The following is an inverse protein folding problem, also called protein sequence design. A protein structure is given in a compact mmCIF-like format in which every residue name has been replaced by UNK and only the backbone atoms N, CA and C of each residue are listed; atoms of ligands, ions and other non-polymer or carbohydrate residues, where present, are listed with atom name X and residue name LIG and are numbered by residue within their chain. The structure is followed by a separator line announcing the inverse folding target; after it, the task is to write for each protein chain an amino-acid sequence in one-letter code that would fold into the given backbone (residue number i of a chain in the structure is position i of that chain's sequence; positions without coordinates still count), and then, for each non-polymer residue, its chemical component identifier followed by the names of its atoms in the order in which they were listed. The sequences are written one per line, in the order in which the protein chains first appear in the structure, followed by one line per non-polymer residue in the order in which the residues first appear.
data_IF_465691821134
#
_entry.id   IF_465691821134
#
_cell.length_a   1.000
_cell.length_b   1.000
_cell.length_c   1.000
_cell.angle_alpha   90.00
_cell.angle_beta   90.00
_cell.angle_gamma   90.00
#
_symmetry.space_group_name_H-M   'P 1'
#
loop_
_entity.id
_entity.type
_entity.pdbx_description
1 polymer ?
#
# COMPACT_ATOMS: atom_id res chain seq x y z
N UNK A 1 -41.87 -7.32 0.00
CA UNK A 1 -41.14 -6.33 0.25
C UNK A 1 -40.05 -6.37 -1.00
N UNK A 2 -39.61 -5.02 -1.46
CA UNK A 2 -39.20 -4.80 -2.95
C UNK A 2 -38.05 -4.97 -3.05
N UNK A 3 -37.06 -4.88 -1.80
CA UNK A 3 -35.80 -5.60 -1.95
C UNK A 3 -35.07 -6.36 -2.72
N UNK A 4 -36.14 -7.65 -2.40
CA UNK A 4 -35.47 -9.01 -3.09
C UNK A 4 -36.61 -9.09 -4.60
N UNK A 5 -36.83 -8.32 -5.60
CA UNK A 5 -37.00 -8.13 -7.21
C UNK A 5 -35.68 -7.47 -7.67
N UNK A 6 -35.64 -8.50 -8.88
CA UNK A 6 -34.13 -8.40 -9.85
C UNK A 6 -34.61 -7.01 -10.01
N UNK A 7 -35.74 -6.44 -10.88
CA UNK A 7 -35.54 -5.12 -11.13
C UNK A 7 -34.75 -3.81 -10.18
N UNK A 8 -35.30 -3.72 -8.90
CA UNK A 8 -35.02 -3.06 -8.30
C UNK A 8 -33.39 -3.00 -7.88
N UNK A 9 -32.76 -4.83 -7.62
CA UNK A 9 -31.20 -4.99 -7.82
C UNK A 9 -30.61 -4.55 -9.01
N UNK A 10 -31.35 -4.05 -10.15
CA UNK A 10 -30.89 -3.58 -11.58
C UNK A 10 -30.90 -2.34 -11.34
N UNK A 11 -31.83 -1.35 -10.92
CA UNK A 11 -31.81 0.33 -10.71
C UNK A 11 -30.94 0.45 -9.44
N UNK A 12 -30.58 -0.49 -8.45
CA UNK A 12 -29.94 -0.21 -7.54
C UNK A 12 -28.52 0.08 -7.89
N UNK A 13 -27.95 -0.98 -8.42
CA UNK A 13 -26.73 -1.56 -8.62
C UNK A 13 -26.05 -0.30 -9.93
N UNK A 14 -27.31 -0.55 -10.85
CA UNK A 14 -26.62 0.53 -12.24
C UNK A 14 -26.70 2.38 -11.47
N UNK A 15 -27.36 2.69 -10.38
CA UNK A 15 -27.09 4.17 -9.74
C UNK A 15 -26.35 4.17 -9.25
N UNK A 16 -26.29 3.38 -8.21
CA UNK A 16 -24.73 2.95 -7.19
C UNK A 16 -23.50 3.18 -7.84
N UNK A 17 -23.53 1.96 -9.13
CA UNK A 17 -22.47 2.47 -10.09
C UNK A 17 -21.82 3.75 -10.68
N UNK A 18 -23.31 4.23 -11.23
CA UNK A 18 -23.03 5.79 -11.90
C UNK A 18 -22.88 6.95 -11.39
N UNK A 19 -23.48 7.20 -9.81
CA UNK A 19 -23.05 8.44 -9.07
C UNK A 19 -21.45 7.59 -8.89
N UNK A 20 -20.72 6.38 -8.36
CA UNK A 20 -19.80 6.27 -7.90
C UNK A 20 -18.53 6.73 -8.78
N UNK A 21 -18.55 5.92 -10.25
CA UNK A 21 -17.78 6.58 -11.58
C UNK A 21 -17.87 7.60 -11.81
N UNK A 22 -18.91 8.55 -11.79
CA UNK A 22 -19.04 10.18 -12.34
C UNK A 22 -17.93 10.57 -11.06
N UNK A 23 -18.56 10.67 -10.01
CA UNK A 23 -17.50 10.98 -9.28
C UNK A 23 -16.15 11.13 -9.44
N UNK A 24 -15.39 9.64 -9.65
CA UNK A 24 -14.21 8.95 -8.93
C UNK A 24 -13.45 9.49 -10.32
N UNK A 25 -14.03 9.67 -11.36
CA UNK A 25 -13.60 10.19 -13.05
C UNK A 25 -13.27 11.48 -13.43
N UNK A 26 -14.60 12.37 -12.46
CA UNK A 26 -14.32 13.97 -12.04
C UNK A 26 -13.41 14.25 -11.96
N UNK A 27 -12.91 13.58 -10.79
CA UNK A 27 -12.10 13.44 -9.66
C UNK A 27 -10.42 13.12 -10.29
N UNK A 28 -10.26 12.23 -10.93
CA UNK A 28 -9.12 12.05 -11.65
C UNK A 28 -9.27 12.56 -12.87
N UNK A 29 -10.06 13.24 -13.71
CA UNK A 29 -10.07 13.82 -14.49
C UNK A 29 -9.38 15.42 -14.36
N UNK A 30 -10.09 16.05 -13.27
CA UNK A 30 -9.30 17.48 -12.39
C UNK A 30 -8.08 17.26 -12.24
N UNK A 31 -7.50 16.33 -11.77
CA UNK A 31 -6.42 15.56 -11.56
C UNK A 31 -5.40 15.71 -12.41
N UNK A 32 -5.63 14.81 -13.63
CA UNK A 32 -4.64 14.34 -15.13
C UNK A 32 -4.92 15.83 -16.01
N UNK A 33 -5.70 16.42 -16.46
CA UNK A 33 -6.40 17.38 -16.83
C UNK A 33 -5.84 19.03 -16.42
N UNK A 34 -5.77 19.27 -15.14
CA UNK A 34 -6.07 20.46 -14.70
C UNK A 34 -6.95 21.50 -15.14
N UNK A 35 -8.07 20.89 -15.85
CA UNK A 35 -9.25 21.20 -16.07
C UNK A 35 -10.48 21.57 -14.62
N UNK A 36 -11.30 22.55 -15.04
CA UNK A 36 -12.25 22.88 -13.95
C UNK A 36 -13.47 22.24 -14.18
N UNK A 37 -13.90 20.74 -13.77
CA UNK A 37 -15.13 19.72 -14.16
C UNK A 37 -15.52 20.07 -12.82
N UNK A 38 -16.70 20.54 -13.34
CA UNK A 38 -18.10 20.41 -12.35
C UNK A 38 -18.38 18.47 -12.41
N UNK A 39 -19.35 18.49 -11.16
CA UNK A 39 -19.82 16.99 -10.76
C UNK A 39 -21.27 17.41 -11.29
N UNK A 40 -21.71 16.97 -12.15
CA UNK A 40 -23.30 16.30 -12.49
C UNK A 40 -23.46 14.66 -12.47
N UNK A 41 -24.24 14.68 -11.30
CA UNK A 41 -24.34 13.32 -10.64
C UNK A 41 -25.79 12.59 -11.08
N UNK A 42 -26.47 13.72 -11.50
CA UNK A 42 -28.16 13.09 -12.00
C UNK A 42 -28.10 12.68 -13.49
N UNK A 43 -27.25 13.07 -14.36
CA UNK A 43 -27.19 12.04 -15.88
C UNK A 43 -26.79 10.44 -15.41
N UNK A 44 -25.37 10.26 -14.87
CA UNK A 44 -25.01 9.25 -14.44
C UNK A 44 -25.73 8.18 -13.99
N UNK A 45 -26.64 9.13 -12.97
CA UNK A 45 -27.42 8.14 -12.20
C UNK A 45 -28.81 7.54 -12.71
N UNK A 46 -28.73 8.65 -13.81
CA UNK A 46 -30.63 7.96 -14.49
C UNK A 46 -29.87 6.85 -15.27
N UNK A 47 -28.82 7.53 -16.49
CA UNK A 47 -28.08 6.62 -17.10
C UNK A 47 -27.89 4.66 -16.84
N UNK A 48 -27.17 5.01 -15.56
CA UNK A 48 -26.84 3.83 -14.97
C UNK A 48 -27.72 3.00 -14.19
N UNK A 49 -29.01 3.90 -13.94
CA UNK A 49 -30.03 2.97 -13.47
C UNK A 49 -31.06 2.13 -14.60
N UNK A 50 -30.90 3.57 -15.65
CA UNK A 50 -31.55 2.39 -17.21
C UNK A 50 -30.86 1.40 -17.55
N UNK A 51 -29.47 1.52 -17.82
CA UNK A 51 -28.54 0.67 -18.03
C UNK A 51 -28.68 -0.78 -17.37
N UNK A 52 -29.11 -0.49 -16.20
CA UNK A 52 -28.96 -1.74 -14.96
C UNK A 52 -30.36 -2.73 -15.78
N UNK A 53 -31.10 -2.01 -15.96
CA UNK A 53 -32.32 -2.55 -15.90
C UNK A 53 -32.58 -3.16 -17.29
N UNK A 54 -32.13 -2.47 -18.74
CA UNK A 54 -31.96 -2.68 -19.31
C UNK A 54 -31.36 -4.01 -19.77
N UNK A 55 -29.51 -4.14 -18.96
CA UNK A 55 -29.34 -5.17 -19.16
C UNK A 55 -29.77 -6.45 -18.30
N UNK A 56 -30.72 -6.55 -17.25
CA UNK A 56 -31.90 -7.57 -16.82
C UNK A 56 -32.37 -8.24 -17.61
N UNK A 57 -32.84 -7.17 -18.55
CA UNK A 57 -33.85 -7.80 -19.31
C UNK A 57 -33.09 -8.71 -20.60
N UNK A 58 -31.94 -8.33 -21.14
CA UNK A 58 -31.36 -8.59 -22.20
C UNK A 58 -30.08 -9.75 -21.77
N UNK A 59 -29.94 -9.89 -20.61
CA UNK A 59 -28.53 -10.59 -19.97
C UNK A 59 -28.79 -12.53 -20.33
N UNK A 60 -29.52 -12.93 -21.19
CA UNK A 60 -29.83 -14.55 -21.22
C UNK A 60 -28.65 -14.18 -23.20
N UNK A 61 -28.72 -13.07 -23.74
CA UNK A 61 -28.13 -13.35 -25.13
C UNK A 61 -26.80 -12.51 -25.42
N UNK A 62 -25.91 -11.95 -24.42
CA UNK A 62 -25.22 -10.42 -24.14
C UNK A 62 -23.83 -11.65 -24.87
N UNK A 63 -23.82 -11.23 -26.70
CA UNK A 63 -22.37 -11.16 -27.27
C UNK A 63 -22.19 -9.91 -27.69
N UNK A 64 -20.36 -10.10 -27.65
CA UNK A 64 -19.69 -8.70 -27.86
C UNK A 64 -20.20 -7.74 -28.99
N UNK A 65 -21.32 -7.81 -29.66
CA UNK A 65 -21.76 -6.67 -30.28
C UNK A 65 -22.64 -5.80 -29.06
N UNK A 66 -23.13 -6.61 -28.42
CA UNK A 66 -24.01 -6.01 -27.38
C UNK A 66 -23.59 -5.34 -26.02
N UNK A 67 -22.38 -5.51 -25.94
CA UNK A 67 -21.49 -4.98 -24.27
C UNK A 67 -21.09 -3.45 -25.57
N UNK A 68 -20.89 -3.32 -26.56
CA UNK A 68 -20.63 -2.21 -27.27
C UNK A 68 -22.01 -1.28 -27.27
N UNK A 69 -22.83 -2.21 -28.00
CA UNK A 69 -24.14 -1.42 -27.69
C UNK A 69 -24.70 -0.64 -26.78
N UNK A 70 -23.91 -1.52 -25.30
CA UNK A 70 -24.74 -0.65 -24.23
C UNK A 70 -23.75 0.63 -24.13
N UNK A 71 -22.54 0.50 -23.52
CA UNK A 71 -21.58 1.27 -23.35
C UNK A 71 -21.74 2.70 -24.63
N UNK A 72 -22.12 2.55 -25.75
CA UNK A 72 -22.63 3.67 -26.59
C UNK A 72 -23.75 4.28 -26.40
N UNK A 73 -24.52 3.25 -25.65
CA UNK A 73 -26.27 3.90 -25.29
C UNK A 73 -25.85 4.70 -23.65
N UNK A 74 -24.76 4.09 -22.64
CA UNK A 74 -24.66 4.89 -21.81
C UNK A 74 -24.43 6.28 -22.23
N UNK A 75 -22.82 6.10 -22.81
CA UNK A 75 -22.18 7.66 -23.67
C UNK A 75 -23.21 8.05 -24.04
N UNK A 76 -24.23 7.74 -24.60
CA UNK A 76 -25.29 8.48 -25.30
C UNK A 76 -26.43 9.26 -24.00
N UNK A 77 -26.62 8.39 -23.69
CA UNK A 77 -27.47 8.52 -22.26
C UNK A 77 -27.38 9.70 -21.35
N UNK A 78 -25.60 9.64 -20.86
CA UNK A 78 -24.66 10.66 -20.32
C UNK A 78 -24.66 11.86 -21.09
N UNK A 79 -24.16 12.39 -22.02
CA UNK A 79 -23.81 12.94 -23.00
C UNK A 79 -25.50 13.71 -23.03
N UNK A 80 -26.42 13.35 -23.68
CA UNK A 80 -27.58 13.83 -23.85
C UNK A 80 -28.54 14.62 -22.54
N UNK A 81 -28.15 13.57 -21.53
CA UNK A 81 -28.93 14.00 -20.12
C UNK A 81 -28.24 15.42 -19.47
N UNK A 82 -26.82 15.86 -20.07
CA UNK A 82 -26.49 17.00 -19.81
C UNK A 82 -26.02 17.87 -20.38
N UNK A 83 -27.17 17.77 -22.14
CA UNK A 83 -27.64 18.98 -23.00
C UNK A 83 -26.03 18.94 -23.53
N UNK A 84 -25.39 17.97 -23.48
CA UNK A 84 -23.77 18.39 -24.17
C UNK A 84 -22.93 18.35 -24.13
N UNK A 85 -22.52 19.19 -22.21
CA UNK A 85 -21.75 19.72 -21.13
C UNK A 85 -21.44 18.51 -20.15
N UNK A 86 -21.57 17.49 -19.81
CA UNK A 86 -21.42 16.76 -19.36
C UNK A 86 -20.58 16.51 -17.86
N UNK A 87 -19.57 18.07 -18.00
CA UNK A 87 -18.69 17.93 -17.09
C UNK A 87 -18.39 19.80 -17.11
N UNK A 88 -19.11 20.05 -17.15
CA UNK A 88 -19.42 21.76 -17.55
C UNK A 88 -17.80 22.42 -17.62
N UNK A 89 -17.23 21.96 -18.30
CA UNK A 89 -15.46 22.66 -18.25
C UNK A 89 -16.04 23.87 -19.46
N UNK A 90 -14.42 24.57 -19.55
CA UNK A 90 -14.26 25.74 -20.93
C UNK A 90 -14.62 24.78 -22.08
N UNK A 91 -15.17 25.26 -22.85
CA UNK A 91 -15.25 24.55 -24.24
C UNK A 91 -14.50 24.06 -25.50
N UNK A 92 -12.91 24.49 -25.15
CA UNK A 92 -12.09 24.54 -25.61
C UNK A 92 -11.65 22.52 -25.62
N UNK A 93 -12.41 22.00 -25.20
CA UNK A 93 -11.65 20.85 -24.93
C UNK A 93 -12.70 19.64 -24.98
N UNK A 94 -13.70 19.55 -25.93
CA UNK A 94 -15.15 18.32 -26.23
C UNK A 94 -14.22 17.26 -26.40
N UNK A 95 -13.38 17.36 -26.75
CA UNK A 95 -12.52 15.67 -27.19
C UNK A 95 -12.32 15.56 -25.83
N UNK A 96 -11.61 15.92 -24.95
CA UNK A 96 -11.21 15.08 -23.41
C UNK A 96 -12.78 15.05 -22.59
N UNK A 97 -13.60 15.81 -22.63
CA UNK A 97 -14.85 15.31 -22.03
C UNK A 97 -15.68 14.30 -22.95
N UNK A 98 -15.73 14.10 -24.53
CA UNK A 98 -15.89 12.59 -24.65
C UNK A 98 -15.35 11.58 -24.16
N UNK A 99 -13.91 11.79 -24.15
CA UNK A 99 -13.04 10.35 -23.22
C UNK A 99 -13.36 10.09 -22.29
N UNK A 100 -13.79 11.20 -21.32
CA UNK A 100 -14.25 10.74 -19.85
C UNK A 100 -15.63 10.43 -19.70
N UNK A 101 -16.35 10.65 -20.80
CA UNK A 101 -17.78 10.30 -20.69
C UNK A 101 -17.62 8.61 -21.09
N UNK A 102 -16.75 8.28 -22.04
CA UNK A 102 -16.87 6.97 -22.80
C UNK A 102 -16.17 6.42 -21.59
N UNK A 103 -15.09 6.94 -21.06
CA UNK A 103 -14.56 5.89 -19.73
C UNK A 103 -15.44 5.51 -18.92
N UNK A 104 -15.90 6.72 -18.36
CA UNK A 104 -17.30 6.72 -17.37
C UNK A 104 -18.31 5.44 -17.55
N UNK A 105 -18.66 5.76 -18.96
CA UNK A 105 -19.46 4.54 -19.33
C UNK A 105 -19.29 3.06 -19.27
N UNK A 106 -18.14 3.03 -19.97
CA UNK A 106 -17.02 1.54 -19.64
C UNK A 106 -17.27 1.30 -18.49
N UNK A 107 -16.69 2.21 -17.26
CA UNK A 107 -16.80 1.36 -16.07
C UNK A 107 -17.75 1.15 -15.44
N UNK A 108 -19.30 1.94 -15.62
CA UNK A 108 -20.24 1.73 -15.34
C UNK A 108 -20.45 0.20 -15.67
N UNK A 109 -20.87 0.13 -17.37
CA UNK A 109 -21.08 -1.07 -17.74
C UNK A 109 -20.46 -2.12 -17.61
N UNK A 110 -19.25 -2.44 -17.21
CA UNK A 110 -19.00 -3.57 -16.72
C UNK A 110 -18.58 -3.88 -15.24
N UNK A 111 -18.93 -2.56 -14.39
CA UNK A 111 -19.48 -2.95 -13.17
C UNK A 111 -20.81 -2.99 -12.52
N UNK A 112 -21.31 -2.91 -13.42
CA UNK A 112 -22.84 -3.29 -13.68
C UNK A 112 -23.28 -4.84 -13.92
N UNK A 113 -22.52 -5.22 -15.47
CA UNK A 113 -22.66 -6.22 -15.69
C UNK A 113 -21.85 -7.20 -14.28
N UNK A 114 -20.96 -7.22 -13.86
CA UNK A 114 -20.28 -8.33 -12.69
C UNK A 114 -21.46 -8.02 -11.82
N UNK A 115 -21.78 -6.55 -11.48
CA UNK A 115 -22.56 -7.18 -10.00
C UNK A 115 -24.10 -8.23 -10.44
N UNK A 116 -24.75 -7.53 -11.46
CA UNK A 116 -25.90 -8.12 -12.00
C UNK A 116 -26.23 -10.11 -12.47
N UNK A 117 -24.70 -10.41 -12.90
CA UNK A 117 -24.40 -11.48 -13.84
C UNK A 117 -25.25 -12.50 -12.86
N UNK A 118 -26.49 -13.43 -13.46
CA UNK A 118 -27.08 -14.62 -12.81
C UNK A 118 -28.21 -13.70 -11.85
N UNK A 119 -28.51 -12.44 -12.15
CA UNK A 119 -29.49 -12.48 -11.26
C UNK A 119 -30.94 -12.60 -12.18
N UNK A 120 -32.05 -13.38 -11.97
CA UNK A 120 -33.55 -13.06 -12.41
C UNK A 120 -34.34 -11.78 -12.34
N UNK A 121 -34.94 -11.53 -13.15
CA UNK A 121 -36.02 -10.29 -13.50
C UNK A 121 -37.22 -10.97 -12.39
N UNK A 122 -37.43 -11.38 -12.00
CA UNK A 122 -38.59 -11.65 -10.88
C UNK A 122 -37.75 -11.71 -9.24
N UNK A 123 -38.80 -12.48 -8.50
CA UNK A 123 -38.35 -12.45 -7.10
C UNK A 123 -36.89 -13.16 -6.56
N UNK A 124 -36.45 -12.79 -5.99
CA UNK A 124 -35.30 -13.47 -6.19
C UNK A 124 -34.94 -14.65 -4.92
N UNK A 125 -34.66 -15.61 -5.13
CA UNK A 125 -34.54 -16.34 -4.00
C UNK A 125 -33.02 -15.82 -2.96
N UNK A 126 -33.34 -15.96 -1.26
CA UNK A 126 -32.40 -15.67 -0.46
C UNK A 126 -31.11 -15.32 -1.21
N UNK A 127 -30.28 -16.60 -1.64
CA UNK A 127 -29.08 -16.52 -1.87
C UNK A 127 -29.01 -15.93 -3.14
N UNK A 128 -30.01 -15.83 -3.84
CA UNK A 128 -29.28 -14.50 -5.09
C UNK A 128 -29.27 -13.37 -4.75
N UNK A 129 -30.12 -12.58 -3.49
CA UNK A 129 -30.77 -11.83 -2.94
C UNK A 129 -28.63 -11.70 -2.25
N UNK A 130 -28.83 -12.09 -1.49
CA UNK A 130 -27.29 -12.31 -0.79
C UNK A 130 -26.29 -12.07 -1.34
N UNK A 131 -25.97 -12.55 -2.74
CA UNK A 131 -25.19 -12.87 -3.44
C UNK A 131 -25.10 -11.34 -4.24
N UNK A 132 -26.07 -10.72 -4.46
CA UNK A 132 -25.93 -9.68 -5.32
C UNK A 132 -25.61 -8.58 -4.42
N UNK A 133 -25.97 -8.66 -2.84
CA UNK A 133 -25.69 -6.75 -1.96
C UNK A 133 -23.85 -7.52 -1.85
N UNK A 134 -23.77 -8.63 -1.52
CA UNK A 134 -21.93 -9.02 -1.38
C UNK A 134 -21.48 -8.45 -2.62
N UNK A 135 -21.56 -8.80 -3.79
CA UNK A 135 -21.44 -8.34 -4.88
C UNK A 135 -21.01 -6.53 -5.27
N UNK A 136 -22.44 -6.02 -4.87
CA UNK A 136 -22.35 -4.76 -4.85
C UNK A 136 -21.66 -3.86 -3.82
N UNK A 137 -21.58 -4.50 -2.43
CA UNK A 137 -20.49 -3.83 -1.60
C UNK A 137 -18.97 -3.93 -1.66
N UNK A 138 -18.93 -5.43 -2.21
CA UNK A 138 -17.73 -5.57 -2.21
C UNK A 138 -16.95 -5.16 -3.39
N UNK A 139 -18.01 -4.52 -4.83
CA UNK A 139 -16.93 -4.25 -5.48
C UNK A 139 -16.95 -2.82 -5.26
N UNK A 140 -17.79 -1.85 -4.82
CA UNK A 140 -17.95 -0.71 -4.34
C UNK A 140 -16.47 -0.38 -3.34
N UNK A 141 -16.54 -1.21 -2.45
CA UNK A 141 -15.58 -1.24 -1.11
C UNK A 141 -14.03 -1.27 -2.03
N UNK A 142 -13.90 -2.59 -2.60
CA UNK A 142 -12.76 -2.81 -2.80
C UNK A 142 -12.01 -1.75 -3.81
N UNK A 143 -12.85 -1.50 -4.85
CA UNK A 143 -12.19 -0.12 -5.63
C UNK A 143 -12.10 0.94 -4.31
N UNK A 144 -12.82 1.55 -4.14
CA UNK A 144 -12.54 2.87 -2.89
C UNK A 144 -11.61 2.34 -1.76
N UNK A 145 -10.93 1.25 -1.70
CA UNK A 145 -9.99 0.75 -0.97
C UNK A 145 -8.82 0.77 -2.17
N UNK A 146 -8.89 0.20 -3.15
CA UNK A 146 -7.67 0.53 -4.19
C UNK A 146 -7.64 2.07 -4.38
N UNK A 147 -8.32 3.03 -4.37
CA UNK A 147 -8.03 4.37 -5.18
C UNK A 147 -7.87 5.21 -4.02
N UNK A 148 -8.27 5.06 -2.80
CA UNK A 148 -7.62 5.77 -1.13
C UNK A 148 -6.02 5.31 -1.22
N UNK A 149 -5.56 4.22 -1.62
CA UNK A 149 -4.59 3.49 -2.01
C UNK A 149 -3.99 3.87 -2.32
N UNK A 150 -4.21 4.01 -3.90
CA UNK A 150 -2.85 4.87 -5.20
C UNK A 150 -3.21 6.13 -5.41
N UNK A 151 -4.26 6.82 -4.78
CA UNK A 151 -4.18 7.95 -4.86
C UNK A 151 -3.10 8.74 -4.37
N UNK A 152 -2.57 8.98 -3.11
CA UNK A 152 -1.70 9.32 -2.69
C UNK A 152 -0.03 9.41 -3.36
N UNK A 153 0.11 8.22 -3.95
CA UNK A 153 1.18 7.89 -5.04
C UNK A 153 0.98 8.22 -6.13
N UNK A 154 -0.36 8.19 -6.94
CA UNK A 154 -0.27 9.02 -7.92
C UNK A 154 0.16 10.81 -7.57
N UNK A 155 -0.20 11.24 -6.56
CA UNK A 155 -0.01 12.67 -6.54
C UNK A 155 1.41 12.84 -5.65
N UNK A 156 2.00 12.03 -4.94
CA UNK A 156 3.40 11.82 -5.13
C UNK A 156 4.12 11.85 -6.11
N UNK A 157 3.61 11.05 -7.08
CA UNK A 157 4.47 11.00 -8.56
C UNK A 157 4.26 11.95 -9.41
N UNK A 158 3.14 12.23 -9.62
CA UNK A 158 3.08 13.51 -10.51
C UNK A 158 3.80 15.05 -10.17
N UNK A 159 2.95 14.90 -8.78
CA UNK A 159 4.02 16.32 -8.00
C UNK A 159 5.64 16.37 -8.24
N UNK A 160 6.40 15.28 -8.07
CA UNK A 160 7.65 15.14 -8.29
C UNK A 160 8.27 15.35 -9.67
N UNK A 161 7.21 14.95 -10.40
CA UNK A 161 7.82 15.47 -11.81
C UNK A 161 7.31 16.46 -12.19
N UNK A 162 6.82 17.60 -11.46
CA UNK A 162 6.91 19.21 -11.94
C UNK A 162 7.28 20.10 -11.84
N UNK A 163 7.73 21.23 -12.10
CA UNK A 163 8.26 22.35 -11.75
C UNK A 163 7.71 23.48 -10.78
N UNK A 164 8.72 24.22 -10.03
CA UNK A 164 7.77 24.88 -9.03
C UNK A 164 6.82 25.69 -9.51
N UNK A 165 6.85 26.29 -10.77
CA UNK A 165 5.94 27.09 -11.24
C UNK A 165 5.02 27.17 -11.46
N UNK A 166 4.95 25.69 -11.88
CA UNK A 166 3.39 25.05 -12.28
C UNK A 166 3.12 24.56 -10.92
N UNK A 167 3.09 24.31 -10.07
CA UNK A 167 2.32 23.85 -8.65
C UNK A 167 1.75 25.38 -7.73
N UNK A 168 2.93 26.43 -8.08
CA UNK A 168 2.42 27.62 -6.98
C UNK A 168 1.17 27.78 -7.97
N UNK A 169 1.22 28.03 -9.62
CA UNK A 169 0.19 28.41 -10.72
C UNK A 169 -1.00 27.34 -10.36
N UNK A 170 -1.22 26.19 -10.24
CA UNK A 170 -2.14 25.37 -9.96
C UNK A 170 -1.76 24.26 -9.25
N UNK A 171 -1.78 23.94 -8.09
CA UNK A 171 -1.09 22.70 -7.36
C UNK A 171 -2.32 21.77 -7.79
N UNK A 172 -3.57 22.23 -8.26
CA UNK A 172 -4.58 20.71 -8.41
C UNK A 172 -4.58 20.13 -9.63
N UNK A 173 -3.47 20.69 -10.51
CA UNK A 173 -3.22 20.23 -12.19
C UNK A 173 -1.89 19.10 -11.86
N UNK A 174 -2.48 18.35 -12.04
CA UNK A 174 -0.94 17.40 -12.18
C UNK A 174 -0.97 16.77 -13.38
N UNK A 175 -1.16 17.26 -14.54
CA UNK A 175 -0.63 17.05 -15.87
C UNK A 175 0.91 17.29 -16.10
N UNK A 176 1.27 16.36 -16.85
CA UNK A 176 2.58 15.90 -17.28
C UNK A 176 3.03 17.35 -18.19
N UNK A 177 3.41 18.34 -17.88
CA UNK A 177 4.67 19.49 -19.43
C UNK A 177 5.42 18.68 -20.14
N UNK A 178 5.38 18.37 -21.27
CA UNK A 178 6.14 18.28 -22.06
C UNK A 178 6.79 19.25 -23.01
N UNK A 179 6.39 20.93 -22.75
CA UNK A 179 6.88 21.37 -24.02
C UNK A 179 8.67 21.89 -23.45
N UNK A 180 8.81 21.58 -22.52
CA UNK A 180 10.31 21.62 -22.32
C UNK A 180 11.19 20.76 -22.31
N UNK A 181 10.49 19.27 -22.71
CA UNK A 181 11.21 18.27 -23.55
C UNK A 181 11.52 17.21 -22.18
N UNK A 182 11.31 16.25 -22.45
CA UNK A 182 11.15 15.08 -21.73
C UNK A 182 11.69 15.28 -20.38
N UNK A 183 13.49 15.58 -20.36
CA UNK A 183 14.73 15.39 -19.67
C UNK A 183 14.13 16.85 -18.28
N UNK A 184 13.28 17.46 -18.59
CA UNK A 184 12.68 18.07 -17.75
C UNK A 184 11.89 17.72 -16.53
N UNK A 185 11.05 16.89 -17.11
CA UNK A 185 10.15 16.03 -15.66
C UNK A 185 11.08 14.93 -14.54
N UNK A 186 12.62 14.91 -14.70
CA UNK A 186 13.44 14.41 -13.76
C UNK A 186 14.07 15.58 -13.03
N UNK A 187 14.16 16.70 -13.17
CA UNK A 187 15.13 18.06 -12.77
C UNK A 187 14.95 17.62 -11.16
N UNK A 188 13.72 17.82 -10.93
CA UNK A 188 13.66 17.84 -9.48
C UNK A 188 14.73 16.59 -8.89
N UNK A 189 15.04 15.31 -9.37
CA UNK A 189 15.45 14.01 -9.01
C UNK A 189 17.18 14.67 -9.24
N UNK A 190 17.43 15.04 -10.42
CA UNK A 190 18.84 15.16 -10.52
C UNK A 190 19.16 16.83 -9.17
N UNK A 191 18.22 17.86 -9.03
CA UNK A 191 18.55 18.06 -7.90
C UNK A 191 18.69 17.95 -6.45
N UNK A 192 18.20 16.74 -6.10
CA UNK A 192 18.42 16.47 -5.48
C UNK A 192 19.38 15.49 -5.07
N UNK A 193 20.10 15.09 -5.59
CA UNK A 193 21.61 14.58 -5.56
C UNK A 193 22.34 15.21 -6.13
N UNK A 194 22.38 16.38 -6.90
CA UNK A 194 23.09 17.65 -6.73
C UNK A 194 23.69 18.18 -5.31
N UNK A 195 22.24 18.93 -4.78
CA UNK A 195 21.97 19.83 -4.66
C UNK A 195 21.79 19.92 -2.57
N UNK A 196 21.13 18.68 -2.36
CA UNK A 196 21.14 18.26 -1.41
C UNK A 196 21.28 16.73 -0.86
N UNK A 197 22.74 16.04 -1.38
CA UNK A 197 23.41 15.23 -1.14
C UNK A 197 22.22 13.68 -0.83
N UNK A 198 21.37 13.95 -1.27
CA UNK A 198 20.13 13.02 -0.83
C UNK A 198 20.78 11.34 -0.86
N UNK A 199 21.84 11.10 -1.78
CA UNK A 199 22.57 9.82 -1.74
C UNK A 199 23.74 9.47 -1.12
N UNK A 200 23.88 10.24 0.09
CA UNK A 200 24.28 9.96 1.49
C UNK A 200 23.28 9.36 2.14
N UNK A 201 21.33 10.24 2.07
CA UNK A 201 20.64 9.39 3.04
C UNK A 201 20.30 8.34 2.34
N UNK A 202 20.22 7.72 1.76
CA UNK A 202 19.84 6.38 0.79
C UNK A 202 21.43 5.38 1.43
N UNK A 203 22.15 5.70 1.46
CA UNK A 203 23.18 5.02 1.66
C UNK A 203 23.80 4.75 3.19
N UNK A 204 23.41 5.55 4.13
CA UNK A 204 23.12 5.83 5.54
C UNK A 204 21.96 4.45 5.78
N UNK A 205 20.93 5.04 5.09
CA UNK A 205 19.92 3.85 5.28
C UNK A 205 19.98 2.36 4.82
N UNK A 206 20.45 2.38 4.03
CA UNK A 206 20.65 1.06 3.27
C UNK A 206 21.65 0.39 4.63
N UNK A 207 23.00 1.06 4.91
CA UNK A 207 23.70 0.30 5.82
C UNK A 207 23.22 0.26 7.25
N UNK A 208 22.20 1.23 7.78
CA UNK A 208 21.58 1.09 9.19
C UNK A 208 20.60 -0.07 8.78
N UNK A 209 19.71 -0.24 7.59
CA UNK A 209 18.73 -1.21 7.90
C UNK A 209 19.80 -2.73 7.74
N UNK A 210 20.02 -2.75 6.62
CA UNK A 210 21.45 -4.14 6.55
C UNK A 210 21.35 -4.59 7.95
N UNK A 211 22.40 -3.81 7.89
CA UNK A 211 23.43 -3.85 9.61
C UNK A 211 22.08 -4.51 10.82
N UNK A 212 21.29 -3.73 11.24
CA UNK A 212 19.89 -4.21 11.73
C UNK A 212 19.27 -5.20 11.57
N UNK A 213 19.23 -5.84 10.30
CA UNK A 213 18.47 -7.40 9.84
C UNK A 213 19.55 -8.05 10.44
N UNK A 214 20.73 -7.83 10.12
CA UNK A 214 22.01 -8.98 10.28
C UNK A 214 21.85 -9.18 11.72
N UNK A 215 21.97 -7.94 13.05
CA UNK A 215 22.07 -8.15 14.09
C UNK A 215 20.77 -8.80 14.72
N UNK A 216 19.52 -8.41 14.36
CA UNK A 216 18.41 -8.84 14.70
C UNK A 216 18.27 -10.32 14.65
N UNK A 217 18.68 -10.58 13.09
CA UNK A 217 18.65 -12.07 12.73
C UNK A 217 19.68 -12.99 14.09
N UNK A 218 20.65 -12.60 14.07
CA UNK A 218 21.90 -13.10 14.57
C UNK A 218 20.47 -13.54 16.38
N UNK A 219 20.48 -12.64 16.62
CA UNK A 219 20.33 -12.63 18.55
C UNK A 219 18.72 -13.15 18.25
N UNK A 220 18.05 -13.09 16.96
CA UNK A 220 16.31 -13.59 17.67
C UNK A 220 16.44 -15.19 17.15
N UNK A 221 17.14 -15.94 16.08
CA UNK A 221 17.14 -16.87 15.48
C UNK A 221 17.64 -17.81 16.64
N UNK A 222 18.60 -17.82 17.22
CA UNK A 222 18.98 -19.05 18.37
C UNK A 222 18.11 -18.81 19.57
N UNK A 223 17.61 -17.33 19.84
CA UNK A 223 16.47 -17.20 20.84
C UNK A 223 14.94 -17.15 20.66
N UNK A 224 15.02 -17.73 19.55
CA UNK A 224 13.44 -18.09 19.35
C UNK A 224 13.44 -19.97 19.15
N UNK A 225 14.48 -20.71 18.56
CA UNK A 225 14.45 -21.28 18.93
C UNK A 225 14.39 -21.96 20.34
N UNK A 226 15.03 -21.59 21.13
CA UNK A 226 15.67 -21.79 22.82
C UNK A 226 14.20 -21.36 23.23
N UNK A 227 13.78 -20.85 22.69
CA UNK A 227 11.83 -20.48 23.82
C UNK A 227 10.83 -21.45 22.88
N UNK A 228 11.03 -21.91 21.66
CA UNK A 228 10.28 -22.78 21.01
C UNK A 228 10.57 -24.45 21.19
N UNK A 229 11.54 -24.44 21.68
CA UNK A 229 12.04 -26.10 21.79
C UNK A 229 13.00 -26.80 23.12
N UNK A 230 13.63 -25.46 23.21
CA UNK A 230 14.25 -25.77 24.65
C UNK A 230 13.25 -25.76 25.90
N UNK A 231 13.65 -27.02 26.93
CA UNK A 231 13.07 -27.20 28.55
C UNK A 231 13.94 -26.09 28.98
N UNK A 232 13.42 -25.13 29.97
CA UNK A 232 14.60 -24.66 30.63
C UNK A 232 13.01 -23.92 31.80
N UNK A 233 13.48 -23.15 32.96
CA UNK A 233 12.76 -22.95 34.04
C UNK A 233 12.55 -21.70 33.57
N UNK A 234 11.23 -20.77 34.02
CA UNK A 234 10.23 -19.56 33.55
C UNK A 234 10.57 -19.53 31.97
N UNK A 235 10.63 -20.47 31.22
CA UNK A 235 10.27 -20.28 29.81
C UNK A 235 9.43 -19.38 29.18
N UNK A 236 7.94 -19.48 30.03
CA UNK A 236 7.10 -18.83 29.86
C UNK A 236 6.53 -16.98 30.17
N UNK A 237 7.34 -16.85 31.17
CA UNK A 237 7.80 -15.85 32.13
C UNK A 237 9.09 -14.55 30.74
N UNK A 238 9.95 -15.41 30.32
CA UNK A 238 11.00 -14.82 29.49
C UNK A 238 9.91 -14.59 28.20
N UNK A 239 9.15 -15.58 27.80
CA UNK A 239 8.49 -15.48 26.52
C UNK A 239 7.50 -14.38 26.40
N UNK A 240 6.86 -13.86 27.60
CA UNK A 240 5.31 -13.11 27.96
C UNK A 240 6.64 -11.32 28.25
N UNK A 241 7.83 -11.50 28.84
CA UNK A 241 8.45 -10.09 28.96
C UNK A 241 8.92 -9.61 27.54
N UNK A 242 9.21 -10.49 26.74
CA UNK A 242 9.90 -10.57 25.34
C UNK A 242 8.54 -9.30 24.12
N UNK A 243 7.09 -9.88 24.66
CA UNK A 243 5.79 -9.41 24.28
C UNK A 243 5.85 -7.61 24.96
N UNK A 244 5.79 -7.77 26.60
CA UNK A 244 5.70 -6.62 27.40
C UNK A 244 6.45 -5.59 26.85
N UNK A 245 7.63 -5.74 26.76
CA UNK A 245 8.89 -5.04 26.07
C UNK A 245 8.64 -4.30 24.68
N UNK A 246 8.19 -5.07 23.96
CA UNK A 246 7.75 -4.56 22.98
C UNK A 246 5.97 -3.56 22.30
N UNK A 247 5.44 -3.93 23.81
CA UNK A 247 4.24 -2.80 23.90
C UNK A 247 4.41 -1.36 24.44
N UNK A 248 5.97 -1.41 25.11
CA UNK A 248 6.24 -0.10 25.35
C UNK A 248 6.30 1.03 24.08
N UNK A 249 5.73 2.05 24.22
CA UNK A 249 5.27 2.77 23.01
C UNK A 249 7.18 3.48 22.68
N UNK A 250 7.42 3.42 21.25
CA UNK A 250 8.88 3.78 20.92
C UNK A 250 9.51 5.53 21.76
N UNK A 251 8.32 5.92 21.55
CA UNK A 251 8.38 7.74 22.33
C UNK A 251 8.98 7.56 23.77
N UNK A 252 8.20 6.69 24.28
CA UNK A 252 8.51 6.96 25.66
C UNK A 252 9.86 6.34 26.11
N UNK A 253 10.67 5.57 25.10
CA UNK A 253 11.84 5.46 25.35
C UNK A 253 13.04 6.32 24.92
N UNK A 254 12.27 7.18 23.90
CA UNK A 254 13.35 8.05 23.27
C UNK A 254 14.17 9.10 23.92
N UNK A 255 13.70 9.63 24.94
CA UNK A 255 13.31 10.57 25.42
C UNK A 255 14.59 10.15 26.94
N UNK A 256 14.37 8.79 27.34
CA UNK A 256 15.61 7.77 28.62
C UNK A 256 16.95 7.65 27.54
N UNK A 257 16.77 7.30 26.39
CA UNK A 257 18.07 6.74 25.86
C UNK A 257 18.80 8.06 25.33
N UNK A 258 18.00 8.85 24.80
CA UNK A 258 18.60 10.08 24.03
C UNK A 258 19.65 10.85 25.38
N UNK A 259 19.25 10.39 26.25
CA UNK A 259 20.20 11.24 27.83
C UNK A 259 21.58 10.10 27.81
N UNK A 260 20.86 8.76 27.83
CA UNK A 260 22.27 8.04 28.08
C UNK A 260 22.90 8.08 26.71
N UNK A 261 22.83 7.80 25.31
CA UNK A 261 23.17 7.84 24.53
C UNK A 261 24.34 9.22 24.83
N UNK A 262 23.68 10.50 24.72
CA UNK A 262 24.56 11.44 25.12
C UNK A 262 25.33 11.36 25.85
N UNK A 263 25.59 10.69 26.91
CA UNK A 263 26.44 10.48 27.76
C UNK A 263 27.82 9.95 27.15
N UNK A 264 26.97 8.45 26.37
CA UNK A 264 28.34 7.54 25.96
C UNK A 264 28.64 7.72 25.06
N UNK A 265 28.31 9.35 24.29
CA UNK A 265 29.39 10.21 23.20
C UNK A 265 28.44 8.95 21.82
N UNK A 266 27.87 8.41 22.01
CA UNK A 266 27.07 7.20 20.93
C UNK A 266 25.54 9.05 20.31
N UNK A 267 25.30 9.28 20.36
CA UNK A 267 24.78 10.49 19.76
C UNK A 267 25.56 11.40 18.29
N UNK A 268 24.92 11.56 17.62
CA UNK A 268 25.46 12.24 16.26
C UNK A 268 26.09 10.61 15.62
N UNK A 269 25.68 9.67 15.97
CA UNK A 269 26.73 8.86 14.83
C UNK A 269 25.47 7.38 14.57
N UNK A 270 25.96 7.03 13.23
CA UNK A 270 24.99 5.39 12.91
C UNK A 270 25.11 4.61 14.16
N UNK A 271 26.71 4.37 14.60
CA UNK A 271 26.72 3.29 15.54
C UNK A 271 25.56 3.26 16.78
N UNK A 272 24.89 4.42 16.94
CA UNK A 272 23.97 5.07 17.91
C UNK A 272 22.54 4.17 17.41
N UNK A 273 22.56 4.19 15.89
CA UNK A 273 21.18 3.90 15.21
C UNK A 273 21.58 2.44 15.65
N UNK A 274 22.78 1.49 15.07
CA UNK A 274 22.64 0.31 15.09
C UNK A 274 22.68 -0.72 16.17
N UNK A 275 22.66 0.12 17.00
CA UNK A 275 22.34 -0.32 18.89
C UNK A 275 21.24 0.09 18.87
N UNK A 276 20.37 1.07 18.51
CA UNK A 276 18.80 0.90 19.21
C UNK A 276 18.00 0.14 18.01
N UNK A 277 18.08 0.36 17.24
CA UNK A 277 17.43 -0.43 16.01
C UNK A 277 16.82 -1.97 16.63
N UNK A 278 18.31 -2.73 16.72
CA UNK A 278 18.35 -3.70 16.68
C UNK A 278 17.03 -4.36 18.49
N UNK A 279 17.37 -2.99 19.51
CA UNK A 279 16.98 -3.50 20.54
C UNK A 279 14.91 -3.17 20.57
N UNK A 280 14.81 -2.52 19.37
CA UNK A 280 13.18 -2.40 18.91
C UNK A 280 12.12 -3.74 18.32
N UNK A 281 13.54 -3.84 17.23
CA UNK A 281 13.06 -4.86 16.19
C UNK A 281 13.28 -6.59 16.83
N UNK A 282 14.05 -6.81 17.89
CA UNK A 282 14.89 -8.17 18.42
C UNK A 282 13.02 -8.94 19.18
N UNK A 283 12.29 -7.81 19.88
CA UNK A 283 11.23 -8.49 20.27
C UNK A 283 10.57 -9.37 19.76
N UNK A 284 9.87 -8.42 18.27
CA UNK A 284 8.77 -8.85 17.46
C UNK A 284 9.42 -9.93 16.37
N UNK A 285 10.80 -10.21 15.96
CA UNK A 285 11.52 -11.00 15.15
C UNK A 285 11.76 -12.43 16.04
N UNK A 286 11.98 -12.41 17.12
CA UNK A 286 11.97 -13.05 18.26
C UNK A 286 10.32 -13.94 18.36
N UNK A 287 9.38 -13.07 18.57
CA UNK A 287 7.92 -13.73 18.49
C UNK A 287 7.52 -14.40 17.39
N UNK A 288 7.74 -13.65 16.00
CA UNK A 288 7.42 -14.24 14.65
C UNK A 288 8.67 -15.87 14.53
N UNK A 289 9.73 -15.43 14.83
CA UNK A 289 10.20 -17.04 14.65
C UNK A 289 10.03 -18.09 15.56
N UNK A 290 9.40 -17.55 17.09
CA UNK A 290 9.31 -18.45 17.89
C UNK A 290 8.08 -19.15 17.68
N UNK A 291 6.93 -18.35 16.71
CA UNK A 291 5.93 -19.16 15.82
C UNK A 291 6.44 -20.12 15.09
N UNK A 292 6.96 -20.01 14.45
CA UNK A 292 7.08 -20.84 13.21
C UNK A 292 7.64 -21.98 14.14
N UNK A 293 8.99 -21.72 14.28
CA UNK A 293 9.96 -22.81 15.01
C UNK A 293 8.85 -24.25 16.00
N UNK A 294 7.91 -23.52 16.58
CA UNK A 294 7.00 -24.27 17.11
C UNK A 294 6.44 -25.25 16.56
N UNK A 295 6.10 -25.00 14.55
CA UNK A 295 5.00 -25.79 14.28
C UNK A 295 6.38 -26.97 13.81
N UNK A 296 7.23 -27.18 13.43
CA UNK A 296 8.40 -27.91 13.21
C UNK A 296 8.02 -29.17 13.96
N UNK A 297 8.36 -30.26 13.62
CA UNK A 297 8.40 -31.49 14.21
C UNK A 297 9.54 -31.91 15.70
N UNK A 298 8.94 -32.16 16.06
CA UNK A 298 10.09 -32.28 17.73
C UNK A 298 11.09 -34.01 17.12
N UNK A 299 10.24 -34.40 16.93
CA UNK A 299 11.02 -35.93 16.00
C UNK A 299 11.89 -35.78 15.04
N UNK A 300 12.27 -34.16 14.33
CA UNK A 300 13.43 -34.18 13.56
C UNK A 300 14.40 -33.77 14.77
N UNK A 301 14.37 -33.01 15.74
CA UNK A 301 15.36 -32.39 16.59
C UNK A 301 15.97 -33.41 17.95
N UNK A 302 15.08 -34.23 17.49
CA UNK A 302 15.30 -35.83 18.70
C UNK A 302 16.19 -36.63 17.32
N UNK A 303 15.92 -36.67 16.24
CA UNK A 303 17.33 -37.94 15.20
C UNK A 303 18.13 -37.09 15.23
N UNK A 304 18.18 -35.76 15.36
CA UNK A 304 19.75 -35.31 14.92
C UNK A 304 20.42 -35.27 16.07
N UNK A 305 19.65 -35.00 17.36
CA UNK A 305 20.75 -35.73 18.39
C UNK A 305 20.84 -37.06 18.28
N UNK A 306 20.13 -37.74 17.84
CA UNK A 306 20.40 -39.34 17.91
C UNK A 306 21.59 -39.22 16.95
N UNK A 307 22.12 -38.68 15.72
CA UNK A 307 22.98 -38.40 15.07
C UNK A 307 24.26 -37.73 15.52
N UNK A 308 24.35 -37.21 16.92
CA UNK A 308 25.38 -37.09 17.21
C UNK A 308 25.48 -34.90 17.10
N UNK A 309 24.35 -34.59 16.88
CA UNK A 309 24.57 -33.33 16.49
C UNK A 309 24.86 -32.34 17.52
N UNK A 310 25.15 -31.21 18.16
CA UNK A 310 24.95 -30.16 18.89
C UNK A 310 23.70 -29.29 18.78
N UNK A 311 23.39 -28.45 19.90
CA UNK A 311 21.86 -28.03 19.25
C UNK A 311 22.29 -26.46 18.77
N UNK A 312 23.61 -26.01 18.54
CA UNK A 312 23.52 -25.12 17.30
C UNK A 312 23.86 -25.40 15.95
N UNK A 313 24.07 -27.07 16.41
CA UNK A 313 24.50 -27.40 14.92
C UNK A 313 23.29 -27.96 14.13
N UNK A 314 21.81 -28.10 15.13
CA UNK A 314 20.77 -28.41 14.68
C UNK A 314 20.13 -27.15 14.23
N UNK A 315 20.32 -25.73 15.02
CA UNK A 315 19.89 -24.44 14.49
C UNK A 315 20.33 -24.26 13.01
N UNK A 316 21.73 -24.08 12.75
CA UNK A 316 22.07 -23.99 11.73
C UNK A 316 22.05 -24.45 10.62
N UNK A 317 22.07 -26.07 10.27
CA UNK A 317 21.81 -27.13 9.65
C UNK A 317 20.48 -27.30 9.48
N UNK A 318 19.79 -27.60 10.20
CA UNK A 318 18.15 -27.78 9.82
C UNK A 318 17.38 -26.87 9.90
N UNK A 319 17.34 -26.73 11.42
CA UNK A 319 15.95 -25.60 11.86
C UNK A 319 16.34 -23.93 10.96
N UNK A 320 17.36 -23.66 10.26
CA UNK A 320 16.80 -22.50 9.54
C UNK A 320 17.08 -22.88 8.49
N UNK A 321 17.25 -23.91 7.50
CA UNK A 321 17.14 -24.18 6.61
C UNK A 321 15.99 -24.20 6.04
N UNK A 322 15.12 -25.17 7.12
CA UNK A 322 13.52 -25.68 6.95
C UNK A 322 12.76 -24.12 7.24
N UNK A 323 12.85 -23.58 7.75
CA UNK A 323 12.43 -22.11 8.30
C UNK A 323 12.53 -21.02 7.63
N UNK A 324 14.00 -20.94 6.29
CA UNK A 324 14.32 -19.84 5.30
C UNK A 324 12.91 -19.12 4.73
N UNK A 325 11.51 -19.42 4.62
CA UNK A 325 10.56 -18.86 4.27
C UNK A 325 10.51 -17.92 5.21
N UNK A 326 10.19 -18.22 6.72
CA UNK A 326 10.19 -17.22 7.63
C UNK A 326 10.85 -16.28 8.22
N UNK A 327 12.40 -16.67 8.22
CA UNK A 327 13.56 -16.13 8.12
C UNK A 327 13.39 -15.03 7.01
N UNK A 328 13.36 -14.89 6.16
CA UNK A 328 13.15 -14.18 5.31
C UNK A 328 12.30 -13.20 5.60
N UNK A 329 11.01 -13.97 5.95
CA UNK A 329 9.82 -12.40 6.01
C UNK A 329 10.40 -11.51 7.49
N UNK A 330 10.96 -12.45 8.49
CA UNK A 330 11.62 -11.22 9.74
C UNK A 330 12.32 -10.44 9.39
N UNK A 331 13.13 -10.98 7.92
CA UNK A 331 14.36 -9.99 7.48
C UNK A 331 13.77 -8.89 6.74
N UNK A 332 12.84 -9.19 6.09
CA UNK A 332 11.99 -8.30 5.51
C UNK A 332 11.26 -7.16 6.52
N UNK A 333 10.05 -7.27 7.28
CA UNK A 333 9.90 -7.24 8.44
C UNK A 333 10.60 -5.89 9.10
N UNK A 334 11.46 -6.81 9.59
CA UNK A 334 13.00 -5.74 10.04
C UNK A 334 13.59 -4.82 8.99
N UNK A 335 13.97 -4.89 8.23
CA UNK A 335 14.21 -4.41 7.61
C UNK A 335 13.34 -2.69 6.98
N UNK A 336 12.13 -3.49 7.15
CA UNK A 336 10.66 -2.33 6.65
C UNK A 336 10.62 -1.46 7.64
N UNK A 337 10.86 -1.55 9.11
CA UNK A 337 11.34 -1.19 10.61
C UNK A 337 12.24 -0.22 10.20
N UNK A 338 12.93 -0.84 10.12
CA UNK A 338 14.60 0.11 10.35
C UNK A 338 14.58 1.24 8.93
N UNK A 339 14.27 0.79 7.76
CA UNK A 339 14.26 1.45 6.95
C UNK A 339 13.24 2.84 7.33
N UNK A 340 12.13 2.92 7.71
CA UNK A 340 11.03 3.78 7.86
C UNK A 340 11.40 4.43 9.03
N UNK A 341 11.75 4.23 9.62
CA UNK A 341 12.43 4.83 11.00
C UNK A 341 12.75 5.90 11.38
N UNK A 342 11.83 7.00 11.83
CA UNK A 342 12.24 8.08 11.54
C UNK A 342 12.59 8.88 13.20
N UNK A 343 11.96 8.51 14.60
CA UNK A 343 11.87 8.80 15.79
C UNK A 343 12.94 8.98 16.30
N UNK A 344 13.76 7.87 16.37
CA UNK A 344 15.16 7.74 16.84
C UNK A 344 15.94 8.42 15.93
N UNK A 345 16.08 8.36 14.70
CA UNK A 345 17.02 9.18 13.61
C UNK A 345 16.85 10.55 13.98
N UNK A 346 15.76 11.08 14.06
CA UNK A 346 15.65 12.55 14.77
C UNK A 346 16.04 13.20 15.54
N UNK A 347 16.01 12.04 16.99
CA UNK A 347 16.69 12.72 17.62
C UNK A 347 17.66 12.51 18.22
N UNK A 348 18.37 11.79 17.47
CA UNK A 348 19.89 11.11 17.90
C UNK A 348 21.13 11.80 16.47
N UNK A 349 20.53 11.92 15.32
CA UNK A 349 21.34 12.47 14.61
C UNK A 349 21.20 14.03 14.07
N UNK A 350 22.32 14.94 14.18
CA UNK A 350 22.67 16.25 13.96
C UNK A 350 22.82 16.75 12.37
N UNK A 351 24.60 15.76 12.26
CA UNK A 351 25.04 16.32 11.37
C UNK A 351 24.18 15.55 10.22
N UNK A 352 24.10 16.53 9.14
CA UNK A 352 23.34 16.22 7.49
C UNK A 352 24.08 14.99 6.86
N UNK A 353 25.71 14.82 6.88
CA UNK A 353 26.09 13.77 6.04
C UNK A 353 25.65 12.44 7.08
N UNK A 354 25.33 12.54 8.00
CA UNK A 354 24.71 11.08 8.96
C UNK A 354 23.20 10.85 8.91
N UNK A 355 22.52 11.84 8.30
CA UNK A 355 20.59 11.52 8.28
C UNK A 355 20.74 10.05 7.41
N UNK A 356 19.89 9.82 8.22
CA UNK A 356 18.66 8.33 7.15
C UNK A 356 17.68 9.18 6.16
N UNK A 357 17.38 7.85 5.28
CA UNK A 357 16.29 8.64 4.19
C UNK A 357 15.51 9.53 5.09
N UNK A 358 15.22 8.80 5.96
CA UNK A 358 13.56 9.26 7.03
C UNK A 358 14.24 10.70 7.27
N UNK A 359 15.05 10.80 8.18
CA UNK A 359 15.09 12.01 8.68
C UNK A 359 15.68 13.08 8.05
N UNK A 360 16.31 12.37 6.33
CA UNK A 360 17.03 13.35 5.47
C UNK A 360 15.36 14.09 4.66
N UNK A 361 14.50 13.16 4.51
CA UNK A 361 12.98 13.74 3.82
C UNK A 361 12.73 14.73 4.54
N UNK A 362 12.38 14.36 5.75
CA UNK A 362 11.99 15.46 6.87
C UNK A 362 12.84 17.02 7.30
N UNK A 363 13.84 17.19 6.72
CA UNK A 363 14.88 18.10 6.40
C UNK A 363 14.69 18.97 5.28
N UNK A 364 14.30 18.52 4.15
CA UNK A 364 13.76 18.64 3.38
C UNK A 364 11.94 19.42 3.03
N UNK A 365 11.44 19.13 4.44
CA UNK A 365 10.31 20.01 4.52
C UNK A 365 10.53 21.18 5.06
N UNK A 366 10.95 21.93 4.27
CA UNK A 366 11.38 23.85 5.01
C UNK A 366 10.68 24.65 3.59
N UNK A 367 10.67 25.82 4.07
CA UNK A 367 9.85 26.95 3.26
C UNK A 367 10.97 27.04 2.02
N UNK A 368 12.14 26.96 2.32
CA UNK A 368 13.18 27.19 1.38
C UNK A 368 13.12 26.01 0.38
N UNK A 369 13.04 25.05 1.00
CA UNK A 369 13.06 23.52 -0.60
C UNK A 369 11.65 23.55 -1.34
N UNK A 370 11.59 23.41 -2.56
CA UNK A 370 10.32 23.33 -3.26
C UNK A 370 9.52 21.90 -3.01
N UNK A 371 8.42 21.58 -3.09
CA UNK A 371 7.75 20.93 -2.65
C UNK A 371 8.05 19.79 -3.81
N UNK A 372 8.40 19.83 -4.59
CA UNK A 372 8.63 19.04 -5.56
C UNK A 372 9.43 17.75 -5.47
N UNK A 373 10.96 18.34 -4.99
CA UNK A 373 11.86 17.75 -4.19
C UNK A 373 11.72 17.18 -2.93
N UNK A 374 10.84 17.05 -2.50
CA UNK A 374 10.31 16.68 -1.00
C UNK A 374 9.48 15.22 -1.79
N UNK A 375 8.46 15.51 -2.29
CA UNK A 375 7.97 14.44 -3.28
C UNK A 375 8.36 13.61 -4.12
N UNK A 376 10.18 13.98 -4.85
CA UNK A 376 10.74 13.30 -5.27
C UNK A 376 11.58 12.24 -4.12
N UNK A 377 11.66 12.81 -3.09
CA UNK A 377 12.58 12.32 -2.30
C UNK A 377 11.71 11.13 -1.68
N UNK A 378 10.08 11.17 -1.63
CA UNK A 378 9.28 10.35 -0.92
C UNK A 378 9.17 9.11 -1.52
N UNK A 379 9.24 9.09 -3.07
CA UNK A 379 8.70 8.32 -4.42
C UNK A 379 10.28 7.54 -4.37
N UNK A 380 11.61 7.87 -4.73
CA UNK A 380 12.92 7.50 -4.01
C UNK A 380 12.97 6.09 -2.95
N UNK A 381 12.36 6.64 -1.82
CA UNK A 381 12.28 6.43 -0.41
C UNK A 381 11.34 5.04 -0.61
N UNK A 382 10.32 5.16 -1.37
CA UNK A 382 9.58 4.14 -1.54
C UNK A 382 9.54 3.16 -2.52
N UNK A 383 10.97 3.41 -3.35
CA UNK A 383 10.85 2.46 -4.38
C UNK A 383 11.46 1.00 -3.98
N UNK A 384 12.55 1.29 -2.98
CA UNK A 384 13.11 0.15 -2.66
C UNK A 384 12.17 -0.95 -1.73
N UNK A 385 11.45 -0.50 -1.04
CA UNK A 385 10.62 -1.03 0.27
C UNK A 385 9.56 -1.87 -1.27
N UNK A 386 9.14 -0.82 -2.03
CA UNK A 386 8.10 -1.81 -2.52
C UNK A 386 8.78 -2.82 -4.26
N UNK A 387 9.74 -2.72 -4.18
CA UNK A 387 10.99 -3.93 -5.11
C UNK A 387 11.05 -5.14 -3.96
N UNK A 388 11.38 -4.53 -3.02
CA UNK A 388 11.79 -5.88 -2.14
C UNK A 388 10.23 -6.59 -1.36
N UNK A 389 9.15 -5.99 -1.49
CA UNK A 389 8.02 -6.50 -1.30
C UNK A 389 7.67 -7.59 -2.42
N UNK A 390 7.68 -6.91 -3.40
CA UNK A 390 7.25 -7.72 -4.65
C UNK A 390 8.05 -9.39 -4.56
N UNK A 391 9.17 -8.72 -4.54
CA UNK A 391 10.34 -9.77 -4.85
C UNK A 391 9.70 -11.31 -3.70
N UNK A 392 9.53 -10.39 -2.89
CA UNK A 392 9.28 -11.25 -1.46
C UNK A 392 8.08 -11.79 -1.10
N UNK A 393 7.17 -11.40 -1.44
CA UNK A 393 5.74 -11.38 -1.15
C UNK A 393 5.16 -12.97 -1.48
N UNK A 394 5.60 -13.66 -2.04
CA UNK A 394 5.48 -15.35 -1.76
C UNK A 394 6.09 -15.80 -0.61
N UNK A 395 7.24 -15.53 -0.25
CA UNK A 395 7.65 -16.08 1.54
C UNK A 395 6.84 -15.57 2.06
N UNK A 396 6.29 -14.05 2.61
CA UNK A 396 4.80 -13.59 3.66
C UNK A 396 3.76 -14.69 3.55
N UNK A 397 3.38 -15.02 2.31
CA UNK A 397 1.94 -15.73 1.85
C UNK A 397 2.35 -17.05 3.02
N UNK A 398 3.62 -18.01 2.64
CA UNK A 398 3.77 -19.38 2.65
C UNK A 398 4.10 -19.12 4.84
N UNK A 399 4.68 -18.02 4.86
CA UNK A 399 5.15 -18.00 6.23
C UNK A 399 4.14 -17.86 7.15
N UNK A 400 3.13 -16.57 6.56
CA UNK A 400 1.73 -16.70 7.67
C UNK A 400 0.57 -17.60 7.68
N UNK A 401 0.90 -18.12 7.07
CA UNK A 401 -0.67 -19.51 6.67
C UNK A 401 -0.04 -20.33 7.26
N UNK A 402 0.99 -21.26 7.79
CA UNK A 402 1.64 -22.14 8.39
C UNK A 402 1.23 -22.11 9.66
N UNK A 403 0.84 -20.97 10.15
CA UNK A 403 0.86 -20.46 11.66
C UNK A 403 -0.88 -20.40 12.29
N UNK A 404 -1.65 -20.69 10.98
CA UNK A 404 -3.12 -19.94 11.34
C UNK A 404 -4.31 -21.27 10.79
N UNK A 405 -3.47 -22.59 10.30
CA UNK A 405 -4.15 -23.70 10.13
C UNK A 405 -4.21 -24.76 11.10
N UNK A 406 -4.64 -24.82 12.35
CA UNK A 406 -5.38 -25.50 13.74
C UNK A 406 -6.57 -24.80 13.69
N UNK A 407 -7.67 -25.13 13.43
CA UNK A 407 -9.08 -24.97 14.23
C UNK A 407 -10.07 -25.46 13.32
#
# INVERSE_FOLDING_TARGET
MFWNYGIFCAILSGSAWGIFWQIILTILGILTTGLQLSLEIAPSLFSGALIGFIYLIYQKNIQLKQHIIFVITTTLLIYGGTLGDPYYGEKENVFIELILVLVTSIFIWISVYLTLKNISIGKLSRYQSEKFYIRLLWGLGLITLILITLIPFYIMVMTSLKNQQSLILNPLDLSLDFSNGFNNLFISYIELFKNYNFHIFLVNSFFVSIVTVFITLLFSIPGAYALARLRFPRKEWFSSSVILIYLIPSIVLVIPLYAVFSQLGLRNSLLGLIIVYPATTIPVALYMLRGYFSTLSSEIDDAAIMDGLSRLQIIFKIAMPLSKPAIVSVALYVFMIAWNEFLFAFMFLDDPNLFTLSRGIVSLNSSEVPQQHLMAGAVIATIPIMFIFIYLERFLISGLTTGSVKG
#
